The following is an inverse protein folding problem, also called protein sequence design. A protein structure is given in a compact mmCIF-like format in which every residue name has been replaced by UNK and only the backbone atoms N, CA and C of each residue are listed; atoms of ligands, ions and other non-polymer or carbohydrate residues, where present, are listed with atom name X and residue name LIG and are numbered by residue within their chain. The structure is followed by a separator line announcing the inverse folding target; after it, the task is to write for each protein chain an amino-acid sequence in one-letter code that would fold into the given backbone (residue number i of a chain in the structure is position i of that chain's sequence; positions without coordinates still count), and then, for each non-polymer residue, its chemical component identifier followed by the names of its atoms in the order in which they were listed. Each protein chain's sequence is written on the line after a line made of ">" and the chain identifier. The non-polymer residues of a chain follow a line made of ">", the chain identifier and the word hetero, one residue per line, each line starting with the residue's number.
data_IF_400509664624
#
_entry.id   IF_400509664624
#
_cell.length_a   1.000
_cell.length_b   1.000
_cell.length_c   1.000
_cell.angle_alpha   90.00
_cell.angle_beta   90.00
_cell.angle_gamma   90.00
#
_symmetry.space_group_name_H-M   'P 1'
#
loop_
_entity.id
_entity.type
_entity.pdbx_description
1 polymer ?
#
# COMPACT_ATOMS: atom_id res chain seq x y z
N UNK A 1 -25.51 32.80 -24.77
CA UNK A 1 -25.07 31.59 -24.23
C UNK A 1 -23.78 31.01 -24.44
N UNK A 2 -22.95 31.31 -23.97
CA UNK A 2 -21.20 31.39 -24.01
C UNK A 2 -21.25 30.21 -23.28
N UNK A 3 -21.10 28.71 -23.85
CA UNK A 3 -20.56 27.37 -23.44
C UNK A 3 -19.52 27.24 -23.34
N UNK A 4 -18.43 27.51 -22.32
CA UNK A 4 -16.86 26.86 -22.27
C UNK A 4 -16.61 25.87 -21.90
N UNK A 5 -16.38 24.76 -22.63
CA UNK A 5 -15.72 23.43 -21.98
C UNK A 5 -14.48 23.82 -21.42
N UNK A 6 -14.38 23.76 -20.40
CA UNK A 6 -12.91 23.00 -19.83
C UNK A 6 -12.21 21.60 -19.99
N UNK A 7 -11.14 22.08 -20.79
CA UNK A 7 -10.32 20.53 -21.01
C UNK A 7 -9.31 20.45 -20.47
N UNK A 8 -9.39 19.39 -19.35
CA UNK A 8 -8.68 19.36 -18.83
C UNK A 8 -7.11 18.36 -19.09
N UNK A 9 -6.11 19.22 -19.64
CA UNK A 9 -4.76 18.66 -19.96
C UNK A 9 -4.28 17.63 -18.96
N UNK A 10 -4.58 16.51 -18.86
CA UNK A 10 -3.84 15.43 -18.63
C UNK A 10 -2.49 15.37 -19.44
N UNK A 11 -1.17 15.93 -18.27
CA UNK A 11 0.44 15.68 -18.30
C UNK A 11 0.78 14.06 -18.40
N UNK A 12 0.66 13.42 -19.19
CA UNK A 12 1.47 11.98 -19.52
C UNK A 12 2.74 12.44 -20.10
N UNK A 13 3.72 12.97 -19.29
CA UNK A 13 4.55 13.01 -20.54
C UNK A 13 5.82 11.51 -20.47
N UNK A 14 5.08 10.84 -21.75
CA UNK A 14 6.11 9.79 -22.04
C UNK A 14 7.20 10.03 -22.82
N UNK A 15 8.33 10.00 -22.18
CA UNK A 15 9.86 10.08 -22.81
C UNK A 15 9.99 8.89 -23.67
N UNK A 16 10.23 9.89 -25.17
CA UNK A 16 10.89 8.63 -26.42
C UNK A 16 12.18 8.42 -26.16
N UNK A 17 11.78 6.71 -26.12
CA UNK A 17 13.45 5.89 -26.84
C UNK A 17 13.95 6.32 -27.83
N UNK A 18 14.96 7.39 -28.34
CA UNK A 18 15.94 6.93 -29.21
C UNK A 18 16.56 5.99 -29.45
N UNK A 19 16.73 5.14 -30.35
CA UNK A 19 17.68 4.09 -30.33
C UNK A 19 18.10 4.75 -31.99
N UNK A 20 19.49 5.20 -32.29
CA UNK A 20 19.58 5.85 -33.47
C UNK A 20 21.72 5.03 -33.24
N UNK A 21 21.33 3.81 -34.59
CA UNK A 21 22.50 3.49 -35.43
C UNK A 21 24.02 2.91 -34.84
N UNK A 22 24.54 2.57 -34.23
CA UNK A 22 26.13 1.87 -34.56
C UNK A 22 26.79 2.98 -35.57
N UNK A 23 27.82 4.02 -34.97
CA UNK A 23 28.80 4.16 -35.40
C UNK A 23 29.97 3.35 -35.28
N UNK A 24 30.52 2.85 -36.75
CA UNK A 24 31.88 2.21 -36.60
C UNK A 24 33.29 2.45 -35.85
N UNK A 25 33.81 1.73 -35.56
CA UNK A 25 35.08 2.16 -34.72
C UNK A 25 36.00 2.91 -35.41
N UNK A 26 36.60 4.13 -34.67
CA UNK A 26 38.09 4.36 -34.86
C UNK A 26 38.41 4.77 -33.75
N UNK A 27 39.82 3.98 -33.40
CA UNK A 27 40.39 3.76 -32.51
C UNK A 27 41.57 4.76 -32.69
N UNK A 28 41.51 5.76 -31.73
CA UNK A 28 42.09 6.65 -31.53
C UNK A 28 43.07 7.22 -30.44
N UNK A 29 44.47 6.15 -30.06
CA UNK A 29 44.74 6.50 -28.69
C UNK A 29 45.77 7.72 -28.96
N UNK A 30 45.57 8.53 -27.96
CA UNK A 30 46.49 9.42 -27.90
C UNK A 30 45.57 10.35 -26.44
N UNK A 31 45.33 9.59 -25.44
CA UNK A 31 45.21 10.46 -24.16
C UNK A 31 45.70 10.73 -23.57
N UNK A 32 46.67 12.11 -23.79
CA UNK A 32 47.31 12.93 -23.13
C UNK A 32 46.99 13.26 -21.64
N UNK A 33 47.29 11.98 -20.44
CA UNK A 33 47.44 12.31 -19.05
C UNK A 33 47.49 13.70 -18.81
N UNK A 34 46.57 14.56 -19.05
CA UNK A 34 47.38 15.93 -18.09
C UNK A 34 47.47 15.60 -16.25
N UNK A 35 48.32 15.98 -15.90
CA UNK A 35 48.78 15.87 -14.31
C UNK A 35 47.62 16.22 -13.83
N UNK A 36 46.45 16.37 -13.61
CA UNK A 36 45.46 16.99 -12.95
C UNK A 36 46.29 16.13 -11.53
N UNK A 37 47.09 16.59 -10.82
CA UNK A 37 46.62 16.26 -9.62
C UNK A 37 45.10 15.24 -8.32
N UNK A 38 45.60 14.25 -8.60
CA UNK A 38 44.19 13.13 -8.44
C UNK A 38 43.57 13.77 -7.38
N UNK A 39 42.41 14.16 -7.05
CA UNK A 39 41.29 14.13 -6.24
C UNK A 39 41.68 13.11 -5.32
N UNK A 40 42.23 13.30 -3.75
CA UNK A 40 42.17 12.48 -2.89
C UNK A 40 40.58 11.50 -3.23
N UNK A 41 40.82 10.02 -3.16
CA UNK A 41 39.87 9.08 -3.90
C UNK A 41 39.06 8.95 -2.34
N UNK A 42 38.50 9.87 -2.00
CA UNK A 42 36.87 9.93 -1.19
C UNK A 42 36.63 8.46 -1.07
N UNK A 43 36.84 7.58 0.39
CA UNK A 43 36.14 5.99 -0.09
C UNK A 43 34.37 6.59 0.30
N UNK A 44 33.93 5.41 -0.40
CA UNK A 44 32.51 5.26 -0.70
C UNK A 44 32.21 4.74 0.32
N UNK A 45 31.84 5.54 1.74
CA UNK A 45 31.09 5.05 3.08
C UNK A 45 29.67 5.55 3.01
N UNK A 46 29.10 5.99 2.13
CA UNK A 46 27.92 6.42 2.35
C UNK A 46 27.00 5.45 1.62
N UNK A 47 27.13 4.83 0.89
CA UNK A 47 26.16 3.57 -0.06
C UNK A 47 25.79 2.70 1.02
N UNK A 48 26.54 2.16 1.61
CA UNK A 48 26.44 1.32 2.68
C UNK A 48 25.44 1.28 3.81
N UNK A 49 25.92 2.66 4.65
CA UNK A 49 24.98 3.68 5.75
C UNK A 49 24.00 3.72 5.67
N UNK A 50 23.45 4.30 4.05
CA UNK A 50 22.26 4.88 3.74
C UNK A 50 21.45 3.24 3.29
N UNK A 51 22.23 3.07 2.35
CA UNK A 51 21.02 1.74 2.09
C UNK A 51 20.71 0.68 2.77
N UNK A 52 21.78 0.19 4.29
CA UNK A 52 21.34 -0.62 5.31
C UNK A 52 20.44 0.18 6.33
N UNK A 53 20.30 1.34 6.41
CA UNK A 53 19.96 1.87 7.58
C UNK A 53 18.49 2.21 7.02
N UNK A 54 18.56 2.55 5.35
CA UNK A 54 17.06 2.80 4.21
C UNK A 54 16.31 1.74 4.73
N UNK A 55 17.09 0.74 4.46
CA UNK A 55 16.52 -0.37 4.28
C UNK A 55 15.71 -1.43 5.46
N UNK A 56 16.42 -1.27 6.96
CA UNK A 56 15.81 -1.92 8.01
C UNK A 56 14.81 -0.79 8.23
N UNK A 57 15.04 0.43 8.44
CA UNK A 57 13.49 1.98 8.76
C UNK A 57 12.62 1.10 7.52
N UNK A 58 12.71 0.59 6.45
CA UNK A 58 11.57 0.71 5.64
C UNK A 58 10.98 -0.92 5.62
N UNK A 59 11.81 -1.70 6.08
CA UNK A 59 11.27 -3.15 6.78
C UNK A 59 10.41 -2.57 7.95
N UNK A 60 11.35 -2.36 9.01
CA UNK A 60 10.44 -1.77 9.94
C UNK A 60 8.79 -1.05 9.96
N UNK A 61 8.91 -0.08 9.02
CA UNK A 61 7.69 0.56 8.59
C UNK A 61 6.85 -0.07 8.21
N UNK A 62 7.27 -1.21 7.46
CA UNK A 62 6.43 -2.14 6.54
C UNK A 62 5.86 -3.25 6.99
N UNK A 63 6.64 -3.73 8.75
CA UNK A 63 6.36 -4.85 9.08
C UNK A 63 5.31 -4.26 10.00
N UNK A 64 5.46 -2.73 10.57
CA UNK A 64 4.36 -2.01 11.87
C UNK A 64 3.64 -1.67 10.51
N UNK A 65 3.63 -1.35 9.52
CA UNK A 65 2.21 -1.35 8.55
C UNK A 65 1.18 -2.31 8.74
N UNK A 66 1.91 -3.73 8.39
CA UNK A 66 1.27 -5.14 8.45
C UNK A 66 0.65 -5.18 9.82
N UNK A 67 1.54 -4.86 10.73
CA UNK A 67 0.66 -5.38 11.82
C UNK A 67 -0.30 -4.74 12.70
N UNK A 68 -0.58 -2.77 12.03
CA UNK A 68 -1.40 -2.60 12.30
C UNK A 68 -2.70 -2.45 11.81
N UNK A 69 -2.22 -3.41 10.57
CA UNK A 69 -3.78 -3.57 9.26
C UNK A 69 -4.13 -4.43 10.31
N UNK A 70 -3.54 -5.70 9.75
CA UNK A 70 -3.87 -7.31 10.56
C UNK A 70 -4.73 -7.23 12.21
N UNK A 71 -4.42 -6.19 12.93
CA UNK A 71 -4.67 -5.92 14.59
C UNK A 71 -5.59 -5.46 14.29
N UNK A 72 -5.97 -4.67 13.45
CA UNK A 72 -7.47 -3.52 13.00
C UNK A 72 -8.30 -4.67 13.01
N UNK A 73 -7.93 -5.47 11.91
CA UNK A 73 -9.48 -6.18 11.35
C UNK A 73 -9.58 -7.28 12.30
N UNK A 74 -8.48 -8.06 13.32
CA UNK A 74 -8.98 -9.00 14.56
C UNK A 74 -9.80 -7.74 15.59
N UNK A 75 -10.00 -6.68 15.51
CA UNK A 75 -10.61 -6.05 16.26
C UNK A 75 -11.66 -5.63 15.77
N UNK A 76 -12.05 -5.50 14.45
CA UNK A 76 -13.52 -5.30 13.72
C UNK A 76 -14.23 -6.77 13.49
N UNK A 77 -13.45 -8.08 13.67
CA UNK A 77 -14.13 -9.47 14.04
C UNK A 77 -14.69 -9.82 14.99
N UNK A 78 -13.60 -9.70 16.10
CA UNK A 78 -14.41 -9.35 17.60
C UNK A 78 -15.44 -8.60 17.91
N UNK A 79 -15.63 -7.27 17.20
CA UNK A 79 -17.28 -6.44 17.57
C UNK A 79 -18.17 -7.29 17.06
N UNK A 80 -17.82 -7.70 15.97
CA UNK A 80 -19.11 -8.18 14.77
C UNK A 80 -19.49 -9.35 15.87
N UNK A 81 -18.62 -10.11 16.72
CA UNK A 81 -19.24 -11.54 17.04
C UNK A 81 -19.73 -11.26 18.17
N UNK A 82 -19.03 -10.08 18.84
CA UNK A 82 -20.10 -9.85 19.97
C UNK A 82 -21.87 -8.79 19.73
N UNK A 83 -21.46 -8.33 18.43
CA UNK A 83 -22.85 -7.99 18.49
C UNK A 83 -23.91 -8.89 17.64
N UNK A 84 -23.56 -10.12 16.91
CA UNK A 84 -23.93 -11.05 16.62
C UNK A 84 -24.43 -12.07 17.90
N UNK A 85 -23.82 -12.09 19.26
CA UNK A 85 -24.84 -12.54 20.45
C UNK A 85 -25.55 -11.86 21.02
N UNK A 86 -25.81 -10.62 20.90
CA UNK A 86 -26.68 -9.75 20.97
C UNK A 86 -27.63 -10.27 20.36
N UNK A 87 -27.78 -10.00 18.90
CA UNK A 87 -28.87 -10.15 17.82
C UNK A 87 -29.36 -11.56 18.23
N UNK A 88 -28.21 -12.78 18.43
CA UNK A 88 -28.94 -14.21 18.90
C UNK A 88 -29.91 -13.96 19.59
N UNK A 89 -29.55 -13.49 21.01
CA UNK A 89 -30.29 -13.04 22.01
C UNK A 89 -31.98 -12.99 22.22
N UNK A 90 -31.70 -11.63 21.22
CA UNK A 90 -32.68 -11.33 21.07
C UNK A 90 -34.03 -11.84 20.28
N UNK A 91 -33.19 -12.79 19.44
CA UNK A 91 -34.62 -13.59 18.43
C UNK A 91 -34.62 -14.78 18.68
N UNK A 92 -34.16 -15.29 20.03
CA UNK A 92 -34.13 -16.42 20.64
C UNK A 92 -35.59 -15.91 21.51
N UNK A 93 -35.54 -14.64 22.48
CA UNK A 93 -36.09 -14.16 23.54
C UNK A 93 -37.32 -14.09 22.58
N UNK A 94 -37.57 -13.69 21.15
CA UNK A 94 -38.37 -13.18 20.15
C UNK A 94 -39.79 -14.79 19.79
N UNK A 95 -38.47 -15.77 19.69
CA UNK A 95 -39.54 -16.59 19.41
C UNK A 95 -39.67 -17.57 20.49
N UNK A 96 -39.15 -17.73 21.84
CA UNK A 96 -39.78 -18.35 22.99
C UNK A 96 -41.37 -17.30 23.10
N UNK A 97 -41.31 -16.08 22.69
CA UNK A 97 -42.22 -15.06 23.15
C UNK A 97 -43.54 -15.88 22.17
N UNK A 98 -43.24 -16.22 21.17
CA UNK A 98 -44.14 -16.57 20.03
C UNK A 98 -44.37 -17.87 20.04
N UNK A 99 -43.72 -18.81 20.67
CA UNK A 99 -44.01 -20.22 20.61
C UNK A 99 -44.80 -20.26 21.80
N UNK A 100 -44.66 -19.11 23.03
CA UNK A 100 -45.80 -19.25 24.27
C UNK A 100 -46.85 -18.70 23.64
N UNK A 101 -46.94 -17.28 22.69
CA UNK A 101 -48.39 -17.06 22.43
C UNK A 101 -49.30 -17.66 21.30
N UNK A 102 -48.41 -19.02 20.87
CA UNK A 102 -49.21 -20.27 20.31
C UNK A 102 -49.78 -21.06 21.03
N UNK A 103 -49.05 -21.51 21.83
CA UNK A 103 -49.67 -22.52 23.41
C UNK A 103 -50.74 -21.80 24.03
N UNK A 104 -50.58 -20.91 24.43
CA UNK A 104 -51.71 -19.66 24.96
C UNK A 104 -53.02 -19.86 24.29
N UNK A 105 -53.09 -19.83 22.76
CA UNK A 105 -54.06 -20.12 21.83
C UNK A 105 -54.62 -21.31 21.50
N UNK A 106 -53.60 -22.19 21.56
CA UNK A 106 -54.31 -23.43 21.35
C UNK A 106 -54.64 -24.53 22.68
N UNK A 107 -54.21 -23.82 24.09
CA UNK A 107 -54.77 -24.42 25.44
C UNK A 107 -56.45 -23.54 25.24
N UNK A 108 -56.55 -22.79 24.72
CA UNK A 108 -57.71 -21.44 25.28
C UNK A 108 -58.75 -22.14 24.09
N UNK A 109 -58.45 -23.09 23.59
CA UNK A 109 -59.43 -23.67 22.18
C UNK A 109 -59.80 -25.22 22.49
#
# INVERSE_FOLDING_TARGET
>A
MSSQIVKFAARRAFTTVNVSRTQARGFQSSQTLRDVAAAPARKPVGAFRGGLFGFLTGAVASGAGMYYYVFNEYRVSNSLLTEDIYALQSAVQRLEGYVKSIEDKVQKK
#
